data_IF_950800536990
#
_entry.id   IF_950800536990
#
_cell.length_a   1.000
_cell.length_b   1.000
_cell.length_c   1.000
_cell.angle_alpha   90.00
_cell.angle_beta   90.00
_cell.angle_gamma   90.00
#
_symmetry.space_group_name_H-M   'P 1'
#
loop_
_entity.id
_entity.type
_entity.pdbx_description
1 polymer ?
#
# COMPACT_ATOMS: atom_id res chain seq x y z
N UNK A 1 15.66 30.98 -5.47
CA UNK A 1 14.83 30.88 -4.48
C UNK A 1 14.53 30.12 -3.46
N UNK A 2 14.76 29.79 -2.48
CA UNK A 2 14.80 29.16 -1.02
C UNK A 2 13.65 28.69 -0.96
N UNK A 3 12.47 28.31 -0.84
CA UNK A 3 10.98 27.87 0.19
C UNK A 3 11.81 27.36 1.64
N UNK A 4 11.88 28.06 2.42
CA UNK A 4 11.98 27.57 3.73
C UNK A 4 10.63 27.02 4.42
N UNK A 5 10.33 26.43 5.12
CA UNK A 5 9.16 26.06 6.00
C UNK A 5 9.37 26.42 7.27
N UNK A 6 9.00 27.14 8.18
CA UNK A 6 9.21 27.45 9.87
C UNK A 6 8.08 26.59 10.33
N UNK A 7 8.19 25.51 11.45
CA UNK A 7 7.76 24.84 11.90
C UNK A 7 6.95 25.83 12.79
N UNK A 8 7.25 26.45 13.66
CA UNK A 8 6.63 27.34 14.82
C UNK A 8 5.30 27.70 13.84
N UNK A 9 4.88 27.89 12.68
CA UNK A 9 3.81 28.17 12.17
C UNK A 9 2.83 27.53 11.84
N UNK A 10 2.91 25.75 12.30
CA UNK A 10 2.40 25.09 12.48
C UNK A 10 1.38 24.65 14.15
N UNK A 11 0.47 24.58 14.05
CA UNK A 11 -0.19 24.29 15.56
C UNK A 11 -0.54 22.74 15.06
N UNK A 12 -0.38 21.90 15.73
CA UNK A 12 -1.05 20.52 15.77
C UNK A 12 -2.48 20.11 16.14
N UNK A 13 -3.23 19.75 15.26
CA UNK A 13 -4.56 19.33 15.43
C UNK A 13 -5.28 18.73 15.92
N UNK A 14 -4.46 17.53 15.94
CA UNK A 14 -4.61 16.34 16.61
C UNK A 14 -3.47 15.05 16.70
N UNK A 15 -3.34 14.04 17.45
CA UNK A 15 -2.52 13.38 17.65
C UNK A 15 -3.11 11.79 17.37
N UNK A 16 -2.73 10.75 16.39
CA UNK A 16 -3.24 9.37 17.10
C UNK A 16 -2.05 8.48 17.58
N UNK A 17 -1.93 7.16 18.12
CA UNK A 17 -1.71 6.38 19.15
C UNK A 17 -2.24 5.15 18.35
N UNK A 18 -1.25 4.12 18.62
CA UNK A 18 -1.91 2.75 18.49
C UNK A 18 -2.60 2.32 19.50
N UNK A 19 -3.96 1.48 19.29
CA UNK A 19 -4.42 1.43 20.31
C UNK A 19 -3.76 0.44 21.64
N UNK A 20 -4.00 1.17 22.87
CA UNK A 20 -4.28 0.21 23.93
C UNK A 20 -3.87 -1.00 23.90
N UNK A 21 -2.98 -1.79 24.60
CA UNK A 21 -3.29 -3.30 24.40
C UNK A 21 -2.52 -4.10 23.23
N UNK A 22 -2.13 -3.05 21.98
CA UNK A 22 -1.55 -3.66 20.93
C UNK A 22 -0.33 -4.87 21.28
N UNK A 23 -0.63 -5.92 21.00
CA UNK A 23 0.84 -6.76 21.58
C UNK A 23 1.79 -7.19 20.70
N UNK A 24 1.93 -6.29 19.66
CA UNK A 24 2.90 -5.93 18.99
C UNK A 24 3.90 -5.45 19.35
N UNK A 25 5.07 -6.13 19.16
CA UNK A 25 6.80 -5.88 20.02
C UNK A 25 7.10 -4.58 19.60
N UNK A 26 7.37 -4.71 18.18
CA UNK A 26 8.16 -3.53 17.64
C UNK A 26 7.50 -1.80 17.55
N UNK A 27 5.95 -1.89 17.91
CA UNK A 27 5.63 -0.63 18.20
C UNK A 27 5.96 0.57 17.44
N UNK A 28 6.38 0.22 16.03
CA UNK A 28 6.40 1.46 14.94
C UNK A 28 5.46 1.50 14.61
N UNK A 29 5.36 2.82 13.34
CA UNK A 29 3.65 2.97 12.56
C UNK A 29 4.75 3.01 10.93
N UNK A 30 4.01 2.79 10.04
CA UNK A 30 4.58 2.50 8.56
C UNK A 30 4.35 4.79 8.81
N UNK A 31 5.01 4.77 7.12
CA UNK A 31 4.30 5.92 6.28
C UNK A 31 2.90 5.94 5.91
N UNK A 32 2.45 7.53 6.79
CA UNK A 32 0.78 6.98 6.21
C UNK A 32 0.18 7.54 4.87
N UNK A 33 -0.85 6.79 4.21
CA UNK A 33 -1.44 7.26 2.98
C UNK A 33 -2.88 7.89 3.32
N UNK A 34 -3.17 9.20 2.08
CA UNK A 34 -4.38 10.32 2.65
C UNK A 34 -4.91 9.74 1.14
N UNK A 35 -6.50 9.67 1.73
CA UNK A 35 -7.56 9.40 1.01
C UNK A 35 -8.70 10.11 1.21
N UNK A 36 -9.65 10.58 0.49
CA UNK A 36 -11.46 11.54 0.78
C UNK A 36 -11.26 11.56 2.38
N UNK A 37 -10.44 12.63 3.23
CA UNK A 37 -10.80 13.04 4.38
C UNK A 37 -10.20 11.59 5.21
N UNK A 38 -9.75 10.77 5.11
CA UNK A 38 -8.41 9.60 5.65
C UNK A 38 -7.55 9.82 5.73
N UNK A 39 -6.81 9.69 6.98
CA UNK A 39 -5.34 9.14 6.92
C UNK A 39 -5.10 7.60 7.07
N UNK A 40 -4.74 6.75 6.61
CA UNK A 40 -4.56 5.73 6.50
C UNK A 40 -3.32 5.13 7.26
N UNK A 41 -3.08 4.41 7.84
CA UNK A 41 -2.00 3.91 9.09
C UNK A 41 -2.40 2.47 8.70
N UNK A 42 -0.67 1.98 8.57
CA UNK A 42 -0.24 0.73 8.94
C UNK A 42 0.77 0.74 10.07
N UNK A 43 0.79 -0.69 10.94
CA UNK A 43 1.84 -0.59 11.67
C UNK A 43 3.22 -1.60 11.55
N UNK A 44 3.88 -1.22 11.85
CA UNK A 44 5.24 -2.06 11.67
C UNK A 44 5.36 -3.26 12.70
N UNK A 45 4.86 -4.29 11.72
CA UNK A 45 4.64 -5.86 12.74
C UNK A 45 5.99 -6.35 11.84
N UNK A 46 6.36 -7.18 13.39
CA UNK A 46 7.02 -8.66 13.24
C UNK A 46 6.58 -9.94 14.10
N UNK A 47 6.30 -10.91 13.36
CA UNK A 47 5.49 -11.65 13.90
C UNK A 47 4.10 -11.55 14.94
N UNK A 48 3.41 -10.72 14.31
CA UNK A 48 1.59 -9.90 15.27
C UNK A 48 0.85 -10.45 14.68
N UNK A 49 0.43 -9.17 15.51
CA UNK A 49 -1.26 -8.48 14.59
C UNK A 49 -1.40 -7.47 13.74
N UNK A 50 -1.29 -7.80 12.38
CA UNK A 50 -1.15 -6.65 11.53
C UNK A 50 -2.67 -6.12 11.65
N UNK A 51 -2.65 -4.81 11.05
CA UNK A 51 -4.41 -4.18 10.99
C UNK A 51 -3.97 -2.59 9.95
N UNK A 52 -4.54 -1.91 9.67
CA UNK A 52 -4.80 -1.08 8.72
C UNK A 52 -5.97 -0.56 9.65
N UNK A 53 -5.67 1.28 9.65
CA UNK A 53 -6.60 2.23 10.42
C UNK A 53 -6.81 3.11 9.55
N UNK A 54 -8.25 3.34 9.92
CA UNK A 54 -8.54 4.94 8.67
C UNK A 54 -8.71 5.56 9.61
N UNK A 55 -8.26 6.82 9.64
CA UNK A 55 -8.54 7.90 10.50
C UNK A 55 -9.57 9.51 9.88
N UNK A 56 -10.38 9.69 10.74
CA UNK A 56 -10.67 11.31 10.11
C UNK A 56 -9.86 12.13 9.97
N UNK A 57 -9.76 12.74 8.74
CA UNK A 57 -7.84 14.00 8.83
C UNK A 57 -8.12 15.12 9.54
N UNK A 58 -10.15 15.29 9.99
CA UNK A 58 -9.94 16.42 10.67
C UNK A 58 -9.70 16.28 12.31
N UNK A 59 -9.78 15.13 12.52
CA UNK A 59 -9.99 14.75 14.35
C UNK A 59 -9.09 13.68 14.50
N UNK A 60 -8.69 13.24 13.77
CA UNK A 60 -7.83 12.19 14.47
C UNK A 60 -8.83 10.76 14.58
N UNK A 61 -10.21 11.15 14.67
CA UNK A 61 -11.09 10.05 15.29
C UNK A 61 -10.96 8.45 14.33
N UNK A 62 -11.17 7.23 15.12
CA UNK A 62 -11.22 6.04 13.72
C UNK A 62 -12.31 6.15 12.72
N UNK A 63 -12.24 6.05 11.99
CA UNK A 63 -13.37 5.95 10.78
C UNK A 63 -13.23 4.43 11.08
N UNK A 64 -12.59 3.67 10.10
CA UNK A 64 -12.80 2.23 9.93
C UNK A 64 -11.28 1.56 10.44
N UNK A 65 -11.48 0.03 11.03
CA UNK A 65 -10.11 -0.56 10.93
C UNK A 65 -10.66 -1.95 10.32
N UNK A 66 -9.62 -2.57 9.60
CA UNK A 66 -9.69 -3.94 9.01
C UNK A 66 -7.93 -4.37 9.77
N UNK A 67 -8.51 -5.95 10.47
CA UNK A 67 -7.47 -6.71 11.10
C UNK A 67 -7.04 -7.74 10.08
N UNK A 68 -5.74 -8.29 9.82
CA UNK A 68 -5.36 -9.26 8.83
C UNK A 68 -5.04 -10.34 9.48
N UNK A 69 -4.48 -10.08 10.77
CA UNK A 69 -4.53 -11.30 11.75
C UNK A 69 -3.44 -11.63 11.92
N UNK A 70 -3.03 -12.82 11.82
CA UNK A 70 -1.46 -13.01 12.59
C UNK A 70 -0.55 -12.74 11.11
N UNK A 71 0.43 -12.02 11.29
CA UNK A 71 1.52 -11.37 10.13
C UNK A 71 2.60 -11.72 10.31
N UNK A 72 3.17 -12.15 9.72
CA UNK A 72 5.25 -11.91 10.21
C UNK A 72 5.60 -10.52 9.39
N UNK A 73 4.68 -10.09 9.02
CA UNK A 73 5.07 -8.72 8.72
C UNK A 73 4.05 -7.69 8.06
N UNK A 74 4.19 -6.67 8.10
CA UNK A 74 2.91 -5.49 7.55
C UNK A 74 4.07 -4.28 7.01
N UNK A 75 3.24 -3.82 5.79
CA UNK A 75 4.24 -2.78 5.17
C UNK A 75 3.21 -1.73 5.32
N UNK A 76 3.94 -0.84 4.45
CA UNK A 76 3.28 0.97 4.49
C UNK A 76 2.16 0.76 3.12
N UNK A 77 0.77 1.18 3.42
CA UNK A 77 -0.33 1.95 3.14
C UNK A 77 -0.01 2.07 1.70
N UNK A 78 -0.24 2.31 0.39
CA UNK A 78 -1.13 3.09 -0.74
C UNK A 78 -2.67 2.70 -1.12
N UNK A 79 -3.31 4.07 -1.33
CA UNK A 79 -4.54 4.15 -1.92
C UNK A 79 -4.48 4.42 -3.57
N UNK A 80 -4.95 3.82 -3.99
CA UNK A 80 -5.44 3.83 -5.45
C UNK A 80 -7.14 3.26 -5.48
N UNK A 81 -7.58 3.71 -6.90
CA UNK A 81 -8.75 3.37 -7.70
C UNK A 81 -9.88 2.81 -6.21
N UNK A 82 -10.22 4.01 -4.83
CA UNK A 82 -11.02 3.64 -4.29
C UNK A 82 -10.55 2.27 -3.54
N UNK A 83 -9.32 1.86 -3.43
CA UNK A 83 -9.14 0.75 -2.51
C UNK A 83 -7.04 1.39 -1.38
N UNK A 84 -7.64 0.68 -0.70
CA UNK A 84 -6.04 0.58 0.49
C UNK A 84 -5.37 -0.66 0.34
N UNK A 85 -4.23 -0.73 -0.58
CA UNK A 85 -3.30 -1.53 -0.82
C UNK A 85 -2.10 -1.66 0.16
N UNK A 86 -2.22 -3.23 0.61
CA UNK A 86 -1.26 -3.30 1.77
C UNK A 86 -0.55 -4.49 1.66
N UNK A 87 1.12 -4.42 1.53
CA UNK A 87 2.02 -5.65 1.27
C UNK A 87 2.20 -5.83 2.89
N UNK A 88 2.21 -7.08 3.19
CA UNK A 88 2.69 -8.31 3.99
C UNK A 88 3.11 -9.48 3.64
N UNK A 89 3.45 -10.01 4.79
CA UNK A 89 4.04 -11.10 4.70
C UNK A 89 2.61 -12.56 5.60
N UNK A 90 2.22 -12.95 5.20
CA UNK A 90 1.38 -14.38 6.11
C UNK A 90 2.89 -15.19 7.35
N UNK A 91 2.35 -15.83 7.87
CA UNK A 91 3.61 -16.33 9.36
C UNK A 91 4.12 -17.38 8.64
N UNK A 92 3.82 -18.10 7.36
CA UNK A 92 4.10 -19.17 7.11
C UNK A 92 5.26 -18.60 5.37
N UNK A 93 5.52 -17.08 5.29
CA UNK A 93 6.24 -15.96 4.13
C UNK A 93 5.72 -16.39 3.00
N UNK A 94 4.37 -16.47 2.88
CA UNK A 94 3.77 -15.87 1.60
C UNK A 94 3.45 -14.29 1.81
N UNK A 95 3.96 -13.69 0.96
CA UNK A 95 3.77 -12.13 0.37
C UNK A 95 2.61 -12.14 -0.18
N UNK A 96 1.82 -11.01 0.31
CA UNK A 96 0.82 -10.78 -0.06
C UNK A 96 0.29 -9.48 0.03
N UNK A 97 -0.19 -8.40 -1.58
CA UNK A 97 -1.06 -7.56 -1.22
C UNK A 97 -2.07 -7.43 -1.07
N UNK A 98 -2.83 -7.32 -0.02
CA UNK A 98 -4.09 -6.82 0.33
C UNK A 98 -4.84 -5.68 -0.32
N UNK A 99 -6.05 -5.49 -0.51
CA UNK A 99 -7.12 -4.73 -1.49
C UNK A 99 -8.40 -4.46 -0.53
N UNK A 100 -7.93 -3.63 0.44
CA UNK A 100 -9.31 -2.78 1.45
C UNK A 100 -10.18 -1.75 0.68
N UNK A 101 -11.52 -1.62 0.52
CA UNK A 101 -11.90 -0.90 0.32
C UNK A 101 -12.08 0.58 1.13
N UNK A 102 -11.70 1.56 0.79
CA UNK A 102 -10.93 2.88 1.35
C UNK A 102 -11.89 3.70 1.95
N UNK A 103 -13.35 3.28 1.78
CA UNK A 103 -14.73 4.11 2.00
C UNK A 103 -15.18 3.36 3.34
N UNK A 104 -15.29 1.91 2.93
CA UNK A 104 -15.97 1.07 4.39
C UNK A 104 -15.06 0.76 4.98
N UNK A 105 -13.68 0.07 4.40
CA UNK A 105 -12.70 -0.89 5.82
C UNK A 105 -13.13 -1.98 5.41
N UNK A 106 -13.54 -2.75 4.45
CA UNK A 106 -14.23 -4.11 4.00
C UNK A 106 -13.13 -4.72 2.66
N UNK A 107 -12.85 -6.04 2.83
CA UNK A 107 -12.26 -6.58 2.12
C UNK A 107 -12.11 -6.82 0.23
N UNK A 108 -11.72 -6.53 -0.09
CA UNK A 108 -12.21 -6.47 -1.42
C UNK A 108 -11.38 -8.08 -2.42
N UNK A 109 -9.99 -8.00 -2.58
CA UNK A 109 -9.06 -9.22 -2.76
C UNK A 109 -7.80 -8.99 -1.84
N UNK A 110 -6.72 -10.21 -2.30
CA UNK A 110 -5.43 -10.09 -2.14
C UNK A 110 -4.69 -10.58 -3.51
N UNK A 111 -3.56 -9.99 -3.51
CA UNK A 111 -2.83 -10.88 -4.72
C UNK A 111 -1.56 -11.32 -4.35
N UNK A 112 -0.99 -12.67 -4.82
CA UNK A 112 0.43 -12.70 -4.61
C UNK A 112 1.31 -12.08 -4.80
N UNK A 113 2.46 -11.57 -3.87
CA UNK A 113 3.72 -10.75 -4.47
C UNK A 113 4.61 -11.92 -3.78
N UNK A 114 6.06 -11.58 -5.00
CA UNK A 114 7.08 -12.08 -4.69
C UNK A 114 8.38 -11.41 -3.98
N UNK A 115 8.34 -11.74 -2.71
CA UNK A 115 9.42 -11.13 -1.67
C UNK A 115 10.34 -12.17 -0.80
N UNK A 116 11.05 -11.51 -0.45
CA UNK A 116 12.58 -12.59 1.04
C UNK A 116 12.49 -11.54 1.43
N UNK A 117 11.56 -11.85 2.83
CA UNK A 117 11.90 -11.23 4.07
C UNK A 117 10.83 -9.38 3.76
N UNK A 118 10.94 -8.49 4.98
CA UNK A 118 9.59 -7.94 5.18
C UNK A 118 10.06 -6.13 4.66
N UNK A 119 10.96 -6.10 3.75
CA UNK A 119 11.21 -4.88 3.77
C UNK A 119 10.31 -4.23 2.18
N UNK A 120 8.98 -3.96 2.61
CA UNK A 120 8.04 -3.75 1.71
C UNK A 120 8.58 -2.07 1.72
N UNK A 121 8.32 -1.24 0.23
CA UNK A 121 8.07 -0.26 0.18
C UNK A 121 6.63 0.19 -0.25
N UNK A 122 6.20 1.88 -0.10
CA UNK A 122 5.03 2.02 -0.06
C UNK A 122 4.79 1.70 -1.82
N UNK A 123 3.41 0.43 -1.52
CA UNK A 123 3.06 0.66 -3.51
C UNK A 123 2.70 2.00 -3.99
N UNK A 124 3.11 1.92 -5.29
CA UNK A 124 2.78 2.93 -6.11
C UNK A 124 1.40 3.17 -7.17
N UNK A 125 0.84 4.33 -6.91
CA UNK A 125 -0.39 4.21 -7.66
C UNK A 125 -0.13 4.67 -8.78
N UNK A 126 0.06 4.30 -10.22
CA UNK A 126 0.11 4.16 -11.53
C UNK A 126 -1.29 3.77 -12.68
N UNK A 127 -2.14 4.67 -13.41
CA UNK A 127 -2.57 4.67 -14.02
C UNK A 127 -4.09 3.88 -13.91
N UNK A 128 -4.16 3.38 -13.12
CA UNK A 128 -5.81 2.87 -12.27
C UNK A 128 -5.16 1.39 -12.31
N UNK A 129 -4.09 1.09 -11.35
CA UNK A 129 -3.21 -0.06 -10.75
C UNK A 129 -1.94 0.59 -10.11
N UNK A 130 -2.31 -0.54 -9.17
CA UNK A 130 -0.56 -0.24 -7.98
C UNK A 130 0.34 -1.51 -8.37
N UNK A 131 1.36 -0.70 -8.27
CA UNK A 131 2.69 -1.07 -8.24
C UNK A 131 3.64 -1.78 -6.82
N UNK A 132 3.64 -2.57 -6.84
CA UNK A 132 4.04 -3.47 -5.70
C UNK A 132 5.67 -3.39 -5.94
N UNK A 133 6.84 -2.84 -5.87
CA UNK A 133 8.24 -3.44 -5.97
C UNK A 133 8.54 -4.29 -4.67
N UNK A 134 9.27 -5.21 -4.81
CA UNK A 134 9.64 -6.23 -3.82
C UNK A 134 11.22 -6.10 -4.23
N UNK A 135 11.56 -7.09 -3.33
CA UNK A 135 13.11 -6.81 -3.05
C UNK A 135 13.74 -7.34 -4.07
N UNK A 136 13.48 -8.34 -4.42
CA UNK A 136 13.58 -8.96 -5.76
C UNK A 136 13.56 -8.53 -7.16
N UNK A 137 13.09 -7.57 -7.29
CA UNK A 137 13.47 -5.91 -8.63
C UNK A 137 11.69 -6.89 -9.20
N UNK A 138 10.87 -7.91 -8.98
CA UNK A 138 9.69 -8.00 -9.18
C UNK A 138 8.79 -6.59 -9.12
N UNK A 139 8.19 -6.25 -10.23
CA UNK A 139 6.99 -5.37 -10.07
C UNK A 139 6.31 -6.20 -10.26
N UNK A 140 4.85 -6.21 -9.71
CA UNK A 140 3.74 -6.59 -9.47
C UNK A 140 2.79 -5.73 -9.71
N UNK A 141 1.83 -5.77 -11.04
CA UNK A 141 0.48 -4.51 -11.29
C UNK A 141 -0.37 -5.19 -10.81
N UNK A 142 -1.67 -4.33 -9.90
CA UNK A 142 -3.06 -4.91 -9.18
C UNK A 142 -3.81 -4.06 -10.14
N UNK A 143 -5.02 -3.96 -10.68
CA UNK A 143 -6.04 -3.18 -11.79
C UNK A 143 -6.89 -3.82 -11.17
N UNK A 144 -8.16 -2.51 -11.37
CA UNK A 144 -9.15 -2.64 -10.20
C UNK A 144 -10.14 -3.64 -9.90
N UNK A 145 -9.85 -4.87 -10.54
CA UNK A 145 -10.92 -6.12 -10.23
C UNK A 145 -10.08 -7.53 -9.67
N UNK A 146 -8.97 -7.12 -9.44
CA UNK A 146 -8.35 -8.07 -8.77
C UNK A 146 -7.72 -9.28 -10.43
N UNK A 147 -7.41 -8.76 -11.45
CA UNK A 147 -6.46 -9.00 -12.06
C UNK A 147 -4.86 -8.91 -12.14
N UNK A 148 -4.24 -10.20 -11.28
CA UNK A 148 -3.44 -10.31 -11.29
C UNK A 148 -2.48 -10.26 -12.77
N UNK A 149 -1.50 -9.13 -13.02
CA UNK A 149 -1.09 -9.95 -14.28
C UNK A 149 0.65 -9.80 -13.67
N UNK A 150 1.46 -10.94 -13.82
CA UNK A 150 3.09 -10.69 -13.46
C UNK A 150 3.27 -9.67 -14.31
N UNK A 151 4.48 -8.12 -13.90
CA UNK A 151 5.35 -7.58 -15.18
C UNK A 151 6.05 -8.71 -15.53
N UNK A 152 6.73 -8.49 -16.72
CA UNK A 152 7.54 -9.59 -16.83
C UNK A 152 9.43 -9.50 -16.70
N UNK A 153 9.79 -10.28 -15.74
CA UNK A 153 11.20 -10.02 -15.33
C UNK A 153 11.96 -10.30 -17.03
N UNK A 154 12.49 -9.14 -16.89
CA UNK A 154 13.68 -9.24 -17.86
C UNK A 154 15.25 -9.30 -17.53
N UNK A 155 15.37 -10.57 -17.05
CA UNK A 155 16.80 -10.78 -16.82
C UNK A 155 17.97 -10.33 -17.81
N UNK A 156 17.59 -9.49 -18.44
CA UNK A 156 18.48 -9.33 -19.56
C UNK A 156 20.09 -8.90 -19.09
N UNK A 157 21.00 -9.56 -19.21
CA UNK A 157 22.65 -8.99 -18.74
C UNK A 157 22.55 -8.10 -19.17
N UNK A 158 22.69 -6.44 -19.02
CA UNK A 158 23.00 -5.40 -19.48
C UNK A 158 23.71 -4.86 -19.95
N UNK A 159 23.63 -4.96 -21.76
CA UNK A 159 24.75 -4.05 -22.20
C UNK A 159 24.68 -2.45 -21.90
N UNK A 160 25.63 -1.84 -22.10
CA UNK A 160 25.25 -0.09 -21.29
C UNK A 160 24.69 0.30 -21.91
N UNK A 161 23.86 1.23 -21.22
CA UNK A 161 23.03 2.36 -21.02
C UNK A 161 22.20 2.23 -22.97
N UNK A 162 20.93 2.13 -22.24
CA UNK A 162 19.66 2.82 -23.59
C UNK A 162 18.21 2.28 -22.63
N UNK A 163 17.56 3.18 -22.37
CA UNK A 163 16.37 3.70 -22.26
C UNK A 163 15.60 2.68 -21.85
N UNK A 164 14.79 2.59 -20.74
CA UNK A 164 13.55 1.55 -20.28
C UNK A 164 12.74 1.59 -21.15
N UNK A 165 12.50 0.63 -21.93
CA UNK A 165 11.11 1.14 -22.65
C UNK A 165 9.90 0.09 -21.90
N UNK A 166 8.46 1.06 -21.25
CA UNK A 166 7.57 0.60 -20.91
C UNK A 166 6.67 0.76 -22.05
N UNK A 167 6.25 -0.37 -22.82
CA UNK A 167 4.86 -0.31 -23.28
C UNK A 167 3.37 -0.09 -22.90
N UNK A 168 3.07 1.25 -22.92
CA UNK A 168 2.09 2.06 -22.85
C UNK A 168 0.96 1.06 -23.68
N UNK A 169 0.17 0.28 -22.96
CA UNK A 169 -1.81 0.94 -23.78
C UNK A 169 -2.03 1.95 -23.18
N UNK A 170 -2.93 2.60 -23.45
CA UNK A 170 -3.49 4.23 -23.78
C UNK A 170 -4.58 3.93 -22.89
N UNK A 171 -4.60 4.88 -22.33
CA UNK A 171 -5.38 5.08 -20.42
C UNK A 171 -7.14 4.90 -21.09
N UNK A 172 -7.25 5.22 -22.58
CA UNK A 172 -8.69 5.23 -23.18
C UNK A 172 -9.19 3.59 -23.34
N UNK A 173 -8.45 2.70 -23.59
CA UNK A 173 -8.92 1.73 -23.67
C UNK A 173 -8.96 0.45 -22.39
N UNK A 174 -8.75 1.11 -21.41
CA UNK A 174 -9.08 0.54 -20.14
C UNK A 174 -10.10 1.08 -19.45
N UNK A 175 -10.88 2.74 -20.16
CA UNK A 175 -12.12 2.90 -19.24
C UNK A 175 -12.74 2.12 -20.03
N UNK A 176 -13.11 1.49 -21.24
CA UNK A 176 -13.99 0.64 -21.60
C UNK A 176 -14.33 -0.19 -21.19
N UNK A 177 -13.86 -1.08 -20.38
CA UNK A 177 -14.10 -2.32 -19.55
C UNK A 177 -14.34 -2.79 -18.13
N UNK A 178 -14.33 -1.00 -17.15
CA UNK A 178 -14.72 -1.01 -16.26
C UNK A 178 -16.28 -0.66 -16.38
N UNK A 179 -17.47 -0.13 -17.45
CA UNK A 179 -18.56 -0.41 -17.30
C UNK A 179 -19.69 -1.04 -17.85
N UNK A 180 -18.97 -2.26 -18.24
CA UNK A 180 -20.29 -3.47 -18.24
C UNK A 180 -19.74 -4.49 -17.73
N UNK A 181 -20.55 -4.22 -16.37
CA UNK A 181 -20.60 -5.65 -14.97
C UNK A 181 -22.19 -4.89 -14.83
#
# INVERSE_FOLDING_TARGET
MNAQFDPALFTQIWSWSRPAGDPEPIGGINSVATTAGKVIVTKDVYFGQGAVYALNEADGTLNWTYAFGSMASEGPPAVANGNVFVPTTDPGERCVVWAIDATLGTYQFKMPSDCQWSNFFAPTALDGSVLQAAQYGSVSRAGCNGRYRPARTTKRRLPPMRSMHISTESAEAQRSRCSTG
#
